data_IF_720077735625
#
_entry.id   IF_720077735625
#
_cell.length_a   1.000
_cell.length_b   1.000
_cell.length_c   1.000
_cell.angle_alpha   90.00
_cell.angle_beta   90.00
_cell.angle_gamma   90.00
#
_symmetry.space_group_name_H-M   'P 1'
#
loop_
_entity.id
_entity.type
_entity.pdbx_description
1 polymer ?
#
# COMPACT_ATOMS: atom_id res chain seq x y z
N UNK A 1 29.86 16.91 -6.67
CA UNK A 1 30.10 15.28 -7.48
C UNK A 1 28.50 16.12 -8.34
N UNK A 2 28.54 15.87 -9.85
CA UNK A 2 27.65 16.00 -10.79
C UNK A 2 26.34 14.78 -10.41
N UNK A 3 25.38 14.81 -10.57
CA UNK A 3 23.66 14.16 -10.38
C UNK A 3 24.31 13.58 -11.58
N UNK A 4 23.84 12.40 -12.24
CA UNK A 4 24.02 11.50 -13.28
C UNK A 4 22.46 11.11 -13.65
N UNK A 5 21.89 11.79 -14.57
CA UNK A 5 20.65 11.46 -15.23
C UNK A 5 20.36 10.20 -15.44
N UNK A 6 19.67 9.65 -14.69
CA UNK A 6 18.64 8.17 -14.80
C UNK A 6 18.85 7.04 -13.71
N UNK A 7 19.46 7.73 -13.01
CA UNK A 7 19.51 6.54 -11.59
C UNK A 7 19.32 7.83 -9.76
N UNK A 8 17.91 8.16 -9.92
CA UNK A 8 17.48 7.87 -8.88
C UNK A 8 16.76 6.35 -8.17
N UNK A 9 18.04 5.61 -7.62
CA UNK A 9 17.16 4.51 -6.97
C UNK A 9 16.82 4.82 -5.91
N UNK A 10 15.30 4.93 -4.89
CA UNK A 10 14.91 5.53 -4.43
C UNK A 10 15.60 4.14 -3.17
N UNK A 11 16.46 4.27 -2.22
CA UNK A 11 16.87 3.31 -1.42
C UNK A 11 16.26 2.73 -0.68
N UNK A 12 14.77 2.92 -0.34
CA UNK A 12 13.54 2.71 0.49
C UNK A 12 12.36 3.65 0.50
N UNK A 13 11.31 2.81 0.35
CA UNK A 13 9.94 3.50 0.45
C UNK A 13 9.57 4.42 2.22
N UNK A 14 10.36 5.59 1.85
CA UNK A 14 10.16 6.70 3.19
C UNK A 14 8.26 6.55 3.22
N UNK A 15 7.75 6.91 4.37
CA UNK A 15 6.61 7.58 4.67
C UNK A 15 6.12 8.40 3.54
N UNK A 16 7.11 9.17 3.04
CA UNK A 16 6.77 9.89 2.24
C UNK A 16 7.88 10.22 0.93
N UNK A 17 7.54 9.73 -0.50
CA UNK A 17 8.25 9.67 -1.40
C UNK A 17 8.34 10.61 -2.29
N UNK A 18 9.79 11.69 -1.93
CA UNK A 18 9.90 12.77 -2.13
C UNK A 18 10.62 12.20 -3.89
N UNK A 19 9.36 13.55 -4.54
CA UNK A 19 9.70 13.72 -5.82
C UNK A 19 10.93 14.79 -5.86
N UNK A 20 11.93 14.46 -6.51
CA UNK A 20 13.14 15.29 -6.87
C UNK A 20 12.67 16.15 -7.86
N UNK A 21 12.77 17.53 -7.38
CA UNK A 21 12.65 18.78 -8.78
C UNK A 21 13.93 19.21 -8.67
N UNK A 22 14.45 19.26 -9.79
CA UNK A 22 15.55 19.28 -10.43
C UNK A 22 16.96 20.33 -10.09
N UNK A 23 16.87 20.95 -8.70
CA UNK A 23 17.29 22.33 -8.40
C UNK A 23 17.63 22.22 -6.95
N UNK A 24 17.50 21.45 -6.36
CA UNK A 24 18.07 21.33 -4.58
C UNK A 24 17.52 21.80 -3.93
N UNK A 25 16.03 22.47 -4.21
CA UNK A 25 15.00 23.27 -3.36
C UNK A 25 14.40 22.23 -2.46
N UNK A 26 13.54 21.99 -1.74
CA UNK A 26 12.80 21.48 -0.18
C UNK A 26 11.42 20.90 -1.54
N UNK A 27 11.48 20.10 -1.98
CA UNK A 27 10.73 19.29 -2.72
C UNK A 27 8.83 20.18 -2.78
N UNK A 28 8.42 20.54 -3.79
CA UNK A 28 7.06 21.02 -3.66
C UNK A 28 6.17 20.41 -3.21
N UNK A 29 5.98 19.14 -3.53
CA UNK A 29 5.45 17.66 -2.90
C UNK A 29 5.92 16.38 -2.54
N UNK A 30 5.01 16.28 -1.70
CA UNK A 30 5.35 14.64 -1.24
C UNK A 30 4.27 13.80 -1.40
N UNK A 31 4.70 12.40 -2.02
CA UNK A 31 3.46 11.42 -2.21
C UNK A 31 3.70 10.69 -1.00
N UNK A 32 1.79 10.65 0.23
CA UNK A 32 1.72 10.45 0.64
C UNK A 32 1.52 9.11 1.00
N UNK A 33 2.76 7.67 1.46
CA UNK A 33 2.35 6.55 1.38
C UNK A 33 2.62 6.25 2.68
N UNK A 34 1.35 5.52 3.28
CA UNK A 34 1.67 4.41 4.07
C UNK A 34 1.73 2.69 3.83
N UNK A 35 2.22 2.19 4.63
CA UNK A 35 2.37 0.25 4.20
C UNK A 35 2.30 -0.22 5.61
N UNK A 36 1.55 -1.49 5.63
CA UNK A 36 1.89 -1.93 6.74
C UNK A 36 1.68 -3.86 6.05
N UNK A 37 1.41 -4.86 7.29
CA UNK A 37 0.81 -6.56 7.40
C UNK A 37 -0.22 -6.26 7.39
N UNK A 38 -1.43 -7.39 7.23
CA UNK A 38 -2.49 -7.66 7.61
C UNK A 38 -2.60 -9.05 7.43
N UNK A 39 -3.32 -9.95 8.58
CA UNK A 39 -3.16 -11.46 8.46
C UNK A 39 -4.58 -11.57 8.17
N UNK A 40 -5.15 -12.44 7.00
CA UNK A 40 -6.26 -13.08 6.67
C UNK A 40 -6.72 -13.63 7.98
N UNK A 41 -7.65 -13.58 7.88
CA UNK A 41 -8.27 -14.39 9.31
C UNK A 41 -9.36 -15.36 9.13
N UNK A 42 -9.26 -16.08 7.76
CA UNK A 42 -10.03 -17.16 7.24
C UNK A 42 -11.88 -16.45 7.27
N UNK A 43 -11.79 -15.45 7.27
CA UNK A 43 -13.45 -14.79 6.88
C UNK A 43 -13.51 -14.29 5.68
N UNK A 44 -14.52 -13.69 5.11
CA UNK A 44 -15.19 -13.31 4.24
C UNK A 44 -14.67 -11.40 4.10
N UNK A 45 -14.70 -11.43 5.13
CA UNK A 45 -14.23 -10.03 5.22
C UNK A 45 -13.40 -9.29 6.32
N UNK A 46 -12.81 -8.82 5.90
CA UNK A 46 -10.67 -8.33 6.33
C UNK A 46 -10.78 -7.16 6.73
N UNK A 47 -11.03 -6.44 8.38
CA UNK A 47 -10.79 -5.01 7.99
C UNK A 47 -9.08 -4.56 8.36
N UNK A 48 -8.82 -3.79 7.88
CA UNK A 48 -7.19 -3.53 8.40
C UNK A 48 -7.74 -1.51 8.29
N UNK A 49 -7.18 -1.38 10.00
CA UNK A 49 -7.39 -0.27 10.47
C UNK A 49 -6.45 0.58 10.00
N UNK A 50 -6.64 1.30 9.31
CA UNK A 50 -5.48 2.56 8.31
C UNK A 50 -5.80 3.92 8.29
N UNK A 51 -5.25 4.79 9.15
CA UNK A 51 -6.25 5.83 9.10
C UNK A 51 -5.51 6.52 7.88
N UNK A 52 -4.43 6.42 6.97
CA UNK A 52 -3.78 6.96 6.09
C UNK A 52 -4.80 6.69 4.65
N UNK A 53 -5.70 6.02 5.06
CA UNK A 53 -6.64 6.21 3.41
C UNK A 53 -7.08 6.84 3.52
N UNK A 54 -7.39 7.79 1.96
CA UNK A 54 -7.76 8.85 1.91
C UNK A 54 -9.34 8.25 1.57
N UNK A 55 -10.38 9.62 0.70
CA UNK A 55 -11.04 8.95 -0.44
C UNK A 55 -10.59 8.67 -1.81
N UNK A 56 -8.89 9.27 -2.20
CA UNK A 56 -8.77 9.08 -3.82
C UNK A 56 -7.49 7.97 -3.65
N UNK A 57 -7.04 7.39 -2.67
CA UNK A 57 -6.13 6.49 -2.27
C UNK A 57 -6.09 5.54 -3.04
N UNK A 58 -5.06 4.85 -3.66
CA UNK A 58 -4.79 3.73 -4.32
C UNK A 58 -4.28 2.79 -3.15
N UNK A 59 -4.82 1.30 -3.62
CA UNK A 59 -4.60 0.14 -2.32
C UNK A 59 -4.02 -0.93 -3.29
N UNK A 60 -2.90 -1.52 -2.60
CA UNK A 60 -2.00 -2.66 -3.39
C UNK A 60 -1.65 -3.42 -2.52
N UNK A 61 -2.16 -4.87 -2.49
CA UNK A 61 -2.23 -5.54 -1.74
C UNK A 61 -1.41 -6.64 -2.46
N UNK A 62 -0.48 -7.22 -1.41
CA UNK A 62 0.27 -8.58 -1.76
C UNK A 62 0.65 -9.71 -0.87
N UNK A 63 1.25 -10.92 -1.63
CA UNK A 63 1.04 -11.89 0.06
C UNK A 63 2.70 -11.78 0.52
N UNK A 64 2.73 -11.35 2.08
CA UNK A 64 4.55 -11.32 2.58
C UNK A 64 5.29 -12.08 2.60
N UNK A 65 5.05 -13.20 2.20
CA UNK A 65 5.73 -14.45 1.95
C UNK A 65 5.89 -14.87 0.67
N UNK A 66 6.54 -15.65 -0.26
CA UNK A 66 6.37 -15.28 -1.65
C UNK A 66 5.42 -16.59 -2.24
N UNK A 67 4.60 -17.15 -1.96
CA UNK A 67 3.54 -17.99 -2.14
C UNK A 67 2.38 -17.76 -3.18
N UNK A 68 1.52 -17.92 -3.21
CA UNK A 68 0.52 -17.44 -3.88
C UNK A 68 -0.45 -16.73 -3.61
N UNK A 69 -1.18 -15.77 -3.99
CA UNK A 69 -1.85 -14.57 -3.81
C UNK A 69 -3.12 -15.29 -3.49
N UNK A 70 -3.53 -15.29 -2.39
CA UNK A 70 -4.69 -16.07 -2.13
C UNK A 70 -6.13 -15.74 -2.34
N UNK A 71 -6.43 -14.24 -1.92
CA UNK A 71 -7.90 -13.93 -2.12
C UNK A 71 -8.02 -14.18 -3.69
N UNK A 72 -8.97 -15.11 -3.22
CA UNK A 72 -9.87 -15.97 -4.69
C UNK A 72 -10.44 -14.81 -5.24
N UNK A 73 -9.35 -13.98 -6.50
CA UNK A 73 -9.67 -13.64 -7.78
C UNK A 73 -11.55 -13.89 -8.09
N UNK A 74 -12.49 -12.77 -8.20
CA UNK A 74 -12.28 -11.28 -7.54
C UNK A 74 -13.09 -11.26 -6.08
N UNK A 75 -11.73 -10.18 -5.86
CA UNK A 75 -11.85 -9.39 -4.65
C UNK A 75 -12.69 -8.13 -4.53
N UNK A 76 -12.95 -7.42 -3.33
CA UNK A 76 -13.57 -6.07 -4.03
C UNK A 76 -12.71 -5.21 -2.23
N UNK A 77 -12.22 -3.94 -2.59
CA UNK A 77 -11.80 -3.11 -1.40
C UNK A 77 -12.49 -2.33 -1.05
N UNK A 78 -13.26 -2.35 -0.10
CA UNK A 78 -14.27 -0.86 0.65
C UNK A 78 -13.40 -0.33 1.39
N UNK A 79 -13.28 1.15 0.88
CA UNK A 79 -12.39 2.01 1.86
C UNK A 79 -13.35 2.82 2.42
N UNK A 80 -12.69 2.79 4.09
CA UNK A 80 -13.60 4.05 4.78
C UNK A 80 -12.56 5.43 4.78
N UNK A 81 -12.39 6.00 4.44
CA UNK A 81 -11.37 7.29 4.37
C UNK A 81 -11.13 7.58 6.40
N UNK A 82 -9.84 7.79 6.87
CA UNK A 82 -9.71 8.04 8.17
C UNK A 82 -9.63 7.27 8.44
N UNK A 83 -9.97 5.78 8.37
CA UNK A 83 -10.45 4.46 9.31
C UNK A 83 -9.54 3.40 8.87
N UNK A 84 -9.46 3.19 7.34
CA UNK A 84 -8.73 1.71 6.64
C UNK A 84 -9.43 1.31 5.50
N UNK A 85 -9.23 0.32 5.55
CA UNK A 85 -10.43 -0.09 4.10
C UNK A 85 -10.68 -1.50 4.49
N UNK A 86 -11.53 -2.26 3.94
CA UNK A 86 -11.79 -3.77 4.25
C UNK A 86 -11.81 -4.87 2.71
N UNK A 87 -11.47 -5.86 2.59
CA UNK A 87 -10.97 -6.87 1.62
C UNK A 87 -12.16 -7.67 1.69
N UNK A 88 -12.89 -7.84 0.97
CA UNK A 88 -13.92 -8.38 0.74
C UNK A 88 -13.97 -9.71 -0.19
N UNK A 89 -13.67 -11.25 0.13
CA UNK A 89 -12.87 -12.30 -0.67
C UNK A 89 -14.39 -12.73 -0.46
N UNK A 90 -13.98 -13.31 -1.88
CA UNK A 90 -15.56 -14.59 -2.49
C UNK A 90 -15.43 -15.72 -1.67
N UNK A 91 -14.45 -16.19 -1.10
CA UNK A 91 -14.20 -18.00 -0.31
C UNK A 91 -13.60 -17.45 1.24
N UNK A 92 -14.13 -18.00 2.42
CA UNK A 92 -13.39 -18.22 3.16
C UNK A 92 -12.38 -19.16 3.41
N UNK A 93 -11.60 -18.78 4.47
CA UNK A 93 -10.43 -20.20 4.77
C UNK A 93 -8.85 -19.82 4.46
N UNK A 94 -8.75 -18.41 4.09
CA UNK A 94 -7.26 -17.77 3.82
C UNK A 94 -6.73 -17.50 4.67
N UNK A 95 -5.83 -17.60 5.63
CA UNK A 95 -5.27 -17.64 6.75
C UNK A 95 -4.02 -16.70 6.50
N UNK A 96 -3.53 -16.26 5.18
CA UNK A 96 -2.18 -15.76 5.42
C UNK A 96 -1.71 -14.58 5.21
N UNK A 97 -0.61 -13.90 5.46
CA UNK A 97 -0.15 -12.90 5.88
C UNK A 97 0.08 -12.06 4.57
N UNK A 98 -0.73 -10.89 4.58
CA UNK A 98 -0.47 -10.04 3.24
C UNK A 98 0.12 -8.20 3.49
N UNK A 99 0.76 -7.92 3.24
CA UNK A 99 1.38 -6.52 2.56
C UNK A 99 0.79 -5.64 2.06
N UNK A 100 0.47 -4.47 2.32
CA UNK A 100 -0.45 -3.50 1.64
C UNK A 100 0.57 -1.93 1.52
N UNK A 101 0.45 -1.47 0.58
CA UNK A 101 0.63 -0.15 0.24
C UNK A 101 0.07 1.12 -0.05
N UNK A 102 -0.39 1.96 0.38
CA UNK A 102 -1.40 3.05 0.38
C UNK A 102 -0.39 3.95 -0.25
N UNK A 103 -1.20 4.57 -1.66
CA UNK A 103 -1.01 5.79 -2.53
C UNK A 103 -2.15 6.97 -1.91
N UNK A 104 -1.94 7.96 -1.45
CA UNK A 104 -2.66 8.84 -1.49
C UNK A 104 -2.42 9.78 -2.24
#
# INVERSE_FOLDING_TARGET
MPFQPGQTKLPGFPTQGKLPMDNGSAPDAYLPIASGTFAANGSFVVSVPEPAVGPNSMIFITLALGGNFQFPTPYVILKSPGTGFNIVAQNAGDTQTYQYVIIG
#
